data_IF_760710118852
#
_entry.id   IF_760710118852
#
_cell.length_a   1.000
_cell.length_b   1.000
_cell.length_c   1.000
_cell.angle_alpha   90.00
_cell.angle_beta   90.00
_cell.angle_gamma   90.00
#
_symmetry.space_group_name_H-M   'P 1'
#
loop_
_entity.id
_entity.type
_entity.pdbx_description
1 polymer ?
#
# COMPACT_ATOMS: atom_id res chain seq x y z
N UNK A 1 3.89 15.08 -15.20
CA UNK A 1 4.35 14.04 -14.29
C UNK A 1 3.44 13.70 -13.09
N UNK A 2 2.71 12.99 -12.67
CA UNK A 2 2.35 12.80 -11.45
C UNK A 2 3.22 13.17 -10.53
N UNK A 3 2.57 13.69 -9.41
CA UNK A 3 3.81 14.25 -7.95
C UNK A 3 3.88 12.95 -7.40
N UNK A 4 3.39 12.26 -7.07
CA UNK A 4 2.96 11.02 -6.61
C UNK A 4 1.98 9.85 -6.77
N UNK A 5 1.85 8.82 -6.83
CA UNK A 5 1.01 7.78 -6.84
C UNK A 5 -0.26 7.68 -5.39
N UNK A 6 -1.29 6.85 -5.51
CA UNK A 6 -2.39 6.92 -4.60
C UNK A 6 -2.52 5.45 -4.44
N UNK A 7 -1.94 4.82 -2.94
CA UNK A 7 -1.79 3.73 -2.47
C UNK A 7 -3.10 3.68 -1.33
N UNK A 8 -4.38 3.21 -1.63
CA UNK A 8 -5.03 3.13 -0.63
C UNK A 8 -5.07 1.77 0.41
N UNK A 9 -6.18 1.96 1.02
CA UNK A 9 -5.72 0.97 2.21
C UNK A 9 -7.26 0.32 2.76
N UNK A 10 -8.10 -0.87 2.48
CA UNK A 10 -9.05 -1.24 2.99
C UNK A 10 -8.94 -1.18 4.56
N UNK A 11 -10.02 -0.60 5.17
CA UNK A 11 -9.96 -0.68 6.84
C UNK A 11 -10.07 -2.29 7.26
N UNK A 12 -9.60 -1.99 8.13
CA UNK A 12 -9.67 -3.81 9.15
C UNK A 12 -10.91 -4.37 9.21
N UNK A 13 -12.11 -3.71 9.11
CA UNK A 13 -13.55 -4.21 9.42
C UNK A 13 -14.48 -3.79 8.38
N UNK A 14 -14.77 -4.50 7.31
CA UNK A 14 -15.72 -3.81 6.35
C UNK A 14 -16.61 -4.69 5.77
N UNK A 15 -17.83 -4.76 5.13
CA UNK A 15 -18.52 -5.56 4.48
C UNK A 15 -18.05 -5.78 2.69
N UNK A 16 -17.71 -6.50 2.11
CA UNK A 16 -17.10 -6.90 0.59
C UNK A 16 -18.22 -6.09 -0.27
N UNK A 17 -19.46 -6.37 0.17
CA UNK A 17 -20.66 -5.87 -0.55
C UNK A 17 -20.01 -4.15 -0.71
N UNK A 18 -19.75 -3.36 0.29
CA UNK A 18 -19.33 -2.27 0.34
C UNK A 18 -18.10 -1.67 -0.25
N UNK A 19 -17.27 -2.64 -0.10
CA UNK A 19 -15.53 -2.46 -0.76
C UNK A 19 -16.02 -2.55 -2.62
N UNK A 20 -17.41 -3.51 -2.95
CA UNK A 20 -17.24 -3.57 -4.15
C UNK A 20 -18.08 -2.12 -4.79
N UNK A 21 -19.13 -1.84 -4.00
CA UNK A 21 -20.43 -0.33 -4.06
C UNK A 21 -18.92 0.28 -4.28
N UNK A 22 -18.19 0.86 -3.67
CA UNK A 22 -17.45 2.09 -3.60
C UNK A 22 -16.17 2.32 -4.01
N UNK A 23 -15.61 0.93 -4.15
CA UNK A 23 -14.31 1.33 -5.37
C UNK A 23 -14.32 1.46 -6.54
N UNK A 24 -15.23 1.21 -7.38
CA UNK A 24 -15.27 1.93 -8.36
C UNK A 24 -15.00 2.97 -9.05
N UNK A 25 -15.47 3.79 -8.26
CA UNK A 25 -15.61 5.41 -8.46
C UNK A 25 -13.90 5.92 -8.52
N UNK A 26 -13.28 5.24 -7.46
CA UNK A 26 -11.79 5.37 -7.01
C UNK A 26 -10.88 4.83 -7.65
N UNK A 27 -11.12 4.05 -8.44
CA UNK A 27 -10.22 3.67 -8.94
C UNK A 27 -10.02 3.18 -11.19
N UNK A 28 -11.16 4.25 -10.99
CA UNK A 28 -11.27 5.24 -12.50
C UNK A 28 -10.12 6.26 -12.43
N UNK A 29 -9.71 6.66 -11.35
CA UNK A 29 -8.62 8.00 -11.04
C UNK A 29 -7.26 7.22 -11.52
N UNK A 30 -6.30 7.54 -12.44
CA UNK A 30 -4.85 7.27 -13.18
C UNK A 30 -4.10 7.09 -11.70
N UNK A 31 -4.72 8.25 -10.65
CA UNK A 31 -3.55 8.33 -9.55
C UNK A 31 -3.73 7.09 -8.91
N UNK A 32 -4.90 6.16 -8.70
CA UNK A 32 -4.67 4.85 -7.89
C UNK A 32 -4.07 3.71 -8.79
N UNK A 33 -2.82 3.13 -8.21
CA UNK A 33 -2.49 2.51 -8.79
C UNK A 33 -1.76 1.20 -7.84
N UNK A 34 -1.84 1.20 -6.65
CA UNK A 34 -1.92 0.03 -6.07
C UNK A 34 -3.04 -0.13 -4.67
N UNK A 35 -3.64 -1.15 -4.34
CA UNK A 35 -4.66 -1.09 -3.27
C UNK A 35 -4.27 -2.79 -1.75
N UNK A 36 -3.96 -1.56 -0.62
CA UNK A 36 -3.82 -2.72 0.29
C UNK A 36 -4.82 -3.43 1.04
N UNK A 37 -4.84 -4.54 1.01
CA UNK A 37 -5.69 -5.75 2.02
C UNK A 37 -4.88 -6.21 3.13
N UNK A 38 -5.52 -6.00 4.42
CA UNK A 38 -4.75 -6.81 5.26
C UNK A 38 -5.18 -8.33 5.11
N UNK A 39 -4.53 -8.85 6.22
CA UNK A 39 -4.36 -10.48 5.97
C UNK A 39 -5.51 -10.82 6.94
N UNK A 40 -5.79 -9.75 8.28
CA UNK A 40 -6.85 -10.01 9.42
C UNK A 40 -8.16 -10.36 8.72
N UNK A 41 -8.76 -10.04 7.46
CA UNK A 41 -9.51 -10.10 6.56
C UNK A 41 -10.40 -11.02 5.93
N UNK A 42 -10.66 -12.40 6.39
CA UNK A 42 -10.79 -13.31 5.57
C UNK A 42 -11.91 -13.38 4.74
N UNK A 43 -11.17 -13.02 3.81
CA UNK A 43 -12.16 -13.25 1.99
C UNK A 43 -13.09 -14.64 1.34
N UNK A 44 -13.86 -14.80 1.13
CA UNK A 44 -14.36 -16.19 0.53
C UNK A 44 -13.65 -16.27 -0.87
N UNK A 45 -13.40 -17.56 -1.12
CA UNK A 45 -12.62 -17.47 -2.80
C UNK A 45 -13.56 -16.57 -3.79
N UNK A 46 -14.83 -16.45 -3.88
CA UNK A 46 -15.43 -15.90 -4.95
C UNK A 46 -15.39 -14.42 -4.76
N UNK A 47 -15.52 -14.11 -3.70
CA UNK A 47 -15.38 -12.02 -2.97
C UNK A 47 -13.91 -12.05 -3.53
N UNK A 48 -12.83 -13.07 -2.91
CA UNK A 48 -11.86 -12.40 -3.73
C UNK A 48 -11.10 -11.97 -5.13
N UNK A 49 -12.03 -13.01 -5.66
CA UNK A 49 -11.66 -13.09 -6.78
C UNK A 49 -12.64 -12.04 -7.75
N UNK A 50 -13.89 -11.25 -7.13
CA UNK A 50 -14.52 -9.95 -7.51
C UNK A 50 -13.80 -9.06 -6.87
N UNK A 51 -13.11 -8.53 -5.92
CA UNK A 51 -11.88 -7.82 -6.08
C UNK A 51 -10.71 -7.37 -6.56
N UNK A 52 -10.44 -8.97 -6.61
CA UNK A 52 -9.05 -8.79 -7.44
C UNK A 52 -9.36 -8.73 -8.83
N UNK A 53 -10.41 -9.02 -9.79
CA UNK A 53 -10.75 -8.59 -10.80
C UNK A 53 -11.28 -6.97 -11.14
N UNK A 54 -11.78 -6.56 -10.42
CA UNK A 54 -12.23 -5.32 -10.35
C UNK A 54 -10.67 -4.06 -10.05
N UNK A 55 -9.62 -4.62 -9.48
CA UNK A 55 -8.37 -3.89 -9.26
C UNK A 55 -7.75 -4.15 -10.76
N UNK A 56 -7.49 -5.46 -11.18
CA UNK A 56 -6.69 -5.40 -12.12
C UNK A 56 -7.35 -5.52 -13.55
N UNK A 57 -9.09 -5.05 -13.87
CA UNK A 57 -9.60 -3.96 -14.89
C UNK A 57 -9.02 -2.89 -14.76
N UNK A 58 -8.71 -2.24 -13.88
CA UNK A 58 -8.23 -1.01 -13.69
C UNK A 58 -6.65 -0.38 -13.18
N UNK A 59 -5.73 -1.46 -14.19
CA UNK A 59 -4.56 -1.35 -13.53
C UNK A 59 -4.17 -1.41 -12.19
N UNK A 60 -4.72 -1.60 -11.53
CA UNK A 60 -4.44 -1.46 -9.53
C UNK A 60 -4.10 -2.60 -9.12
N UNK A 61 -2.69 -2.62 -8.49
CA UNK A 61 -1.75 -3.68 -8.24
C UNK A 61 -2.46 -4.13 -6.64
N UNK A 62 -2.93 -5.30 -6.30
CA UNK A 62 -3.36 -5.88 -5.34
C UNK A 62 -2.17 -6.09 -4.07
N UNK A 63 -1.71 -5.78 -3.10
CA UNK A 63 -0.82 -5.95 -2.05
C UNK A 63 -1.48 -6.36 -1.06
N UNK A 64 -1.26 -7.29 -0.22
CA UNK A 64 -1.24 -8.20 1.14
C UNK A 64 -0.64 -7.13 2.08
N UNK A 65 -1.29 -6.80 3.23
CA UNK A 65 -0.53 -6.66 4.18
C UNK A 65 -0.54 -7.82 5.46
N UNK A 66 0.53 -8.66 5.62
CA UNK A 66 0.88 -9.33 6.37
C UNK A 66 1.36 -9.47 7.82
N UNK A 67 1.26 -7.95 8.41
CA UNK A 67 1.74 -7.49 9.24
C UNK A 67 2.90 -7.50 10.09
N UNK A 68 3.38 -8.43 11.03
CA UNK A 68 4.33 -8.45 11.70
C UNK A 68 4.74 -10.03 11.33
N UNK A 69 3.77 -11.10 10.55
CA UNK A 69 3.86 -12.72 10.55
C UNK A 69 4.45 -12.89 9.48
N UNK A 70 5.81 -13.07 9.32
CA UNK A 70 6.86 -13.74 8.51
C UNK A 70 6.39 -14.76 7.72
N UNK A 71 5.20 -15.68 8.46
CA UNK A 71 5.11 -17.13 7.36
C UNK A 71 3.44 -16.70 7.42
N UNK A 72 2.70 -16.30 6.69
CA UNK A 72 1.26 -15.66 7.25
C UNK A 72 0.97 -16.93 6.51
N UNK A 73 -0.28 -17.76 7.12
CA UNK A 73 -1.22 -18.80 6.37
C UNK A 73 -2.17 -18.33 5.21
N UNK A 74 -1.32 -18.00 3.99
CA UNK A 74 -2.17 -17.26 2.96
C UNK A 74 -2.87 -18.36 2.57
N UNK A 75 -4.25 -18.35 1.96
CA UNK A 75 -4.87 -19.21 1.48
C UNK A 75 -4.37 -19.25 -0.44
N UNK A 76 -3.98 -20.41 -1.21
CA UNK A 76 -3.52 -20.60 -2.13
C UNK A 76 -4.35 -19.95 -3.27
N UNK A 77 -5.45 -19.78 -3.08
CA UNK A 77 -5.84 -18.90 -4.58
C UNK A 77 -6.00 -17.09 -4.28
N UNK A 78 -5.71 -17.02 -2.92
CA UNK A 78 -5.26 -15.52 -2.82
C UNK A 78 -3.54 -15.61 -3.25
N UNK A 79 -3.06 -15.96 -2.33
CA UNK A 79 -1.32 -16.14 -2.97
C UNK A 79 -0.92 -16.40 -3.96
N UNK A 80 -1.77 -16.76 -5.23
CA UNK A 80 -1.53 -17.04 -6.53
C UNK A 80 -1.90 -16.04 -7.39
N UNK A 81 -2.18 -15.16 -6.44
CA UNK A 81 -3.09 -14.18 -7.54
C UNK A 81 -2.99 -12.77 -7.02
N UNK A 82 -1.78 -12.41 -6.40
CA UNK A 82 -1.54 -11.29 -5.19
C UNK A 82 -0.30 -10.42 -6.52
N UNK A 83 -0.83 -9.71 -6.11
CA UNK A 83 1.20 -8.50 -6.84
C UNK A 83 2.17 -8.21 -5.81
N UNK A 84 2.15 -7.94 -4.42
CA UNK A 84 2.70 -7.97 -3.46
C UNK A 84 2.27 -8.48 -2.19
N UNK A 85 3.44 -7.84 -1.05
CA UNK A 85 2.93 -8.34 0.42
C UNK A 85 4.15 -7.21 0.54
N UNK A 86 3.22 -6.87 1.53
CA UNK A 86 3.82 -5.63 2.84
C UNK A 86 3.93 -6.39 4.16
N UNK A 87 5.31 -5.91 4.80
CA UNK A 87 5.30 -6.34 5.98
C UNK A 87 5.34 -5.31 6.77
N UNK A 88 5.11 -5.21 8.55
CA UNK A 88 5.40 -4.49 9.31
C UNK A 88 7.06 -3.96 9.83
N UNK A 89 7.86 -5.34 9.62
CA UNK A 89 9.09 -5.46 9.97
C UNK A 89 10.22 -5.92 9.28
N UNK A 90 11.05 -5.16 9.07
CA UNK A 90 12.19 -5.15 7.92
C UNK A 90 13.20 -6.51 7.89
N UNK A 91 13.19 -6.83 9.26
CA UNK A 91 13.47 -8.62 9.47
C UNK A 91 12.61 -9.57 9.13
N UNK A 92 11.72 -9.54 8.44
CA UNK A 92 10.65 -10.20 7.87
C UNK A 92 11.40 -10.22 6.25
N UNK A 93 11.93 -9.58 5.38
CA UNK A 93 12.31 -8.97 4.07
C UNK A 93 12.65 -10.14 3.81
N UNK A 94 14.13 -10.43 4.42
CA UNK A 94 15.18 -11.70 3.93
C UNK A 94 14.64 -13.05 3.53
N UNK A 95 13.51 -13.45 4.27
CA UNK A 95 12.76 -14.47 4.36
C UNK A 95 11.57 -14.58 3.16
N UNK A 96 10.95 -13.43 3.07
CA UNK A 96 9.96 -13.42 2.52
C UNK A 96 10.55 -13.65 1.01
N UNK A 97 11.81 -12.60 0.88
CA UNK A 97 12.05 -12.59 -0.55
C UNK A 97 12.82 -13.88 -0.40
N UNK A 98 13.15 -14.69 0.01
CA UNK A 98 13.55 -16.44 -0.12
C UNK A 98 12.69 -17.28 -0.61
N UNK A 99 10.84 -17.37 -0.05
CA UNK A 99 10.54 -17.77 0.08
C UNK A 99 9.04 -17.56 -0.64
N UNK A 100 9.15 -16.06 -1.59
CA UNK A 100 8.16 -15.46 -2.54
C UNK A 100 8.81 -15.80 -3.98
N UNK A 101 8.11 -15.79 -4.68
CA UNK A 101 8.85 -15.66 -6.15
C UNK A 101 9.00 -14.13 -6.61
N UNK A 102 10.01 -14.32 -7.36
CA UNK A 102 10.89 -12.74 -7.91
C UNK A 102 9.82 -11.70 -8.34
N UNK A 103 8.67 -11.91 -9.02
CA UNK A 103 6.98 -11.36 -9.63
C UNK A 103 6.29 -11.00 -8.50
N UNK A 104 6.61 -11.19 -7.09
CA UNK A 104 5.99 -10.84 -6.23
C UNK A 104 6.59 -9.52 -5.58
N UNK A 105 5.74 -8.14 -5.73
CA UNK A 105 6.58 -7.53 -4.82
C UNK A 105 6.50 -7.14 -3.01
N UNK A 106 7.40 -6.83 -2.52
CA UNK A 106 8.04 -6.80 -0.92
C UNK A 106 8.28 -5.04 -0.61
N UNK A 107 6.83 -5.17 -0.30
CA UNK A 107 6.83 -3.91 1.23
C UNK A 107 7.38 -3.60 2.37
N UNK A 108 8.05 -2.75 3.05
CA UNK A 108 8.38 -2.62 4.61
C UNK A 108 7.76 -1.63 4.87
N UNK A 109 7.12 -1.54 6.61
CA UNK A 109 6.93 -0.22 7.03
C UNK A 109 8.16 -0.03 7.67
N UNK A 110 9.00 0.87 8.30
CA UNK A 110 9.58 1.34 8.75
C UNK A 110 9.92 2.62 9.68
N UNK A 111 10.90 2.20 10.87
CA UNK A 111 10.77 3.56 11.90
C UNK A 111 11.96 4.12 11.91
N UNK A 112 13.39 3.66 11.73
CA UNK A 112 14.19 3.96 11.56
C UNK A 112 14.76 4.04 10.02
N UNK A 113 16.13 4.95 9.69
CA UNK A 113 17.07 4.74 8.93
C UNK A 113 17.63 3.42 8.16
N UNK A 114 18.36 2.39 9.62
CA UNK A 114 18.89 1.40 9.82
C UNK A 114 17.77 0.10 9.10
N UNK A 115 16.48 0.21 9.73
CA UNK A 115 15.11 -0.77 9.33
C UNK A 115 15.11 -0.59 7.93
N UNK A 116 15.14 0.68 7.47
CA UNK A 116 14.67 1.12 5.86
C UNK A 116 15.47 0.39 5.04
N UNK A 117 17.29 0.87 5.43
CA UNK A 117 18.40 0.08 4.63
C UNK A 117 18.52 -1.11 4.99
N UNK A 118 18.39 -2.02 6.03
CA UNK A 118 18.04 -3.42 5.93
C UNK A 118 17.14 -4.06 5.21
N UNK A 119 15.80 -3.20 5.30
CA UNK A 119 14.91 -3.95 4.50
C UNK A 119 15.20 -3.95 3.26
N UNK A 120 15.57 -2.69 2.57
CA UNK A 120 16.21 -2.51 1.06
C UNK A 120 16.87 -3.83 0.27
N UNK A 121 17.97 -3.46 1.30
CA UNK A 121 19.32 -4.95 0.92
C UNK A 121 18.71 -6.15 1.18
N UNK A 122 17.82 -6.49 1.52
CA UNK A 122 17.15 -7.48 1.87
C UNK A 122 16.08 -7.78 1.02
N UNK A 123 15.89 -7.26 0.19
CA UNK A 123 14.83 -7.17 -1.25
C UNK A 123 13.74 -6.94 -1.23
N UNK A 124 13.35 -5.69 -0.22
CA UNK A 124 12.44 -4.69 -0.57
C UNK A 124 12.30 -4.01 -1.96
N UNK A 125 11.15 -4.37 -2.49
CA UNK A 125 10.78 -3.39 -3.36
C UNK A 125 10.34 -2.00 -3.51
N UNK A 126 9.98 -1.44 -1.95
CA UNK A 126 9.78 -0.12 -1.74
C UNK A 126 9.78 -0.20 0.38
N UNK A 127 9.51 0.97 0.21
CA UNK A 127 9.94 1.05 1.88
C UNK A 127 8.37 2.55 2.78
N UNK A 128 7.94 2.10 3.63
CA UNK A 128 7.32 2.77 3.74
C UNK A 128 7.51 3.50 5.32
N UNK A 129 6.79 4.77 5.50
CA UNK A 129 7.01 5.68 6.33
C UNK A 129 6.29 6.12 6.64
N UNK A 130 5.61 6.02 8.54
CA UNK A 130 4.49 7.06 8.58
C UNK A 130 4.77 8.91 8.63
N UNK A 131 3.98 9.50 8.47
CA UNK A 131 3.87 11.04 8.70
C UNK A 131 4.52 11.66 9.51
N UNK A 132 4.38 10.97 10.73
CA UNK A 132 5.55 11.70 12.19
C UNK A 132 6.91 11.74 11.42
N UNK A 133 7.09 10.93 10.52
CA UNK A 133 9.16 10.60 9.89
C UNK A 133 9.34 11.10 8.37
N UNK A 134 8.63 12.38 8.10
CA UNK A 134 8.95 13.32 7.02
C UNK A 134 10.17 13.44 6.56
N UNK A 135 11.27 13.41 7.38
CA UNK A 135 12.84 13.68 7.35
C UNK A 135 13.35 12.42 7.22
N UNK A 136 13.25 11.63 7.21
CA UNK A 136 13.26 10.15 6.52
C UNK A 136 13.13 9.50 5.51
N UNK A 137 11.60 10.25 5.27
CA UNK A 137 11.09 9.95 3.23
C UNK A 137 12.50 10.99 2.36
N UNK A 138 11.96 11.96 3.48
CA UNK A 138 13.05 13.02 2.79
C UNK A 138 14.54 12.86 2.51
N UNK A 139 15.10 12.08 3.50
CA UNK A 139 16.24 11.16 3.27
C UNK A 139 16.47 10.47 2.44
N UNK A 140 15.44 9.55 2.83
CA UNK A 140 15.28 8.00 1.47
C UNK A 140 15.25 8.36 0.33
N UNK A 141 14.42 9.37 -0.29
CA UNK A 141 14.71 9.74 -1.80
C UNK A 141 15.36 10.70 -2.22
N UNK A 142 16.88 10.97 -1.21
CA UNK A 142 17.86 11.72 -1.54
C UNK A 142 19.01 10.67 -1.66
N UNK A 143 18.81 9.33 -1.08
CA UNK A 143 19.98 8.22 -0.91
C UNK A 143 19.79 7.25 -1.87
N UNK A 144 18.59 6.87 -1.92
CA UNK A 144 18.29 5.45 -2.45
C UNK A 144 17.17 5.18 -3.70
N UNK A 145 17.44 4.78 -4.14
CA UNK A 145 16.08 4.54 -5.82
C UNK A 145 14.89 3.67 -5.46
N UNK A 146 14.80 2.98 -4.22
CA UNK A 146 13.79 2.53 -3.78
C UNK A 146 12.49 3.40 -3.64
N UNK A 147 11.46 3.43 -4.25
CA UNK A 147 9.88 4.16 -3.98
C UNK A 147 9.90 3.85 -2.50
N UNK A 148 9.22 5.23 -1.89
CA UNK A 148 8.41 5.33 -0.51
C UNK A 148 7.35 5.76 -0.59
N UNK A 149 6.63 5.04 0.74
CA UNK A 149 5.07 5.37 0.74
C UNK A 149 5.40 6.31 1.86
N UNK A 150 4.28 7.44 2.11
CA UNK A 150 3.65 7.74 3.57
C UNK A 150 2.72 7.31 3.43
N UNK A 151 2.60 6.73 4.44
CA UNK A 151 1.33 6.63 5.78
C UNK A 151 0.58 7.21 6.37
N UNK A 152 -0.72 6.96 6.42
CA UNK A 152 -1.83 7.47 6.96
C UNK A 152 -2.17 8.65 6.71
N UNK A 153 -2.48 9.24 5.82
CA UNK A 153 -2.74 10.68 4.76
C UNK A 153 -3.97 10.78 4.82
N UNK A 154 -4.52 11.40 5.79
CA UNK A 154 -5.95 12.17 6.39
C UNK A 154 -6.36 13.70 5.59
N UNK A 155 -5.51 14.38 5.54
CA UNK A 155 -5.82 15.52 4.57
C UNK A 155 -4.94 16.50 3.75
N UNK A 156 -5.18 17.45 3.24
CA UNK A 156 -4.74 18.30 2.24
C UNK A 156 -3.13 18.66 2.75
N UNK A 157 -3.10 19.00 3.87
CA UNK A 157 -2.15 19.42 4.38
C UNK A 157 -0.97 18.17 4.44
N UNK A 158 -1.16 17.24 4.86
CA UNK A 158 -0.38 15.79 4.96
C UNK A 158 -0.57 15.77 4.05
N UNK A 159 -0.44 15.35 2.58
CA UNK A 159 -0.40 15.22 1.37
C UNK A 159 0.57 16.19 0.24
N UNK A 160 0.54 17.67 0.77
CA UNK A 160 1.87 18.46 0.88
C UNK A 160 2.78 18.43 1.43
N UNK A 161 2.36 17.82 2.71
CA UNK A 161 3.90 17.16 3.34
C UNK A 161 4.91 15.91 3.21
N UNK A 162 3.68 14.98 2.54
CA UNK A 162 4.30 14.27 1.97
C UNK A 162 4.90 14.14 0.77
N UNK A 163 4.56 15.03 -0.22
CA UNK A 163 4.49 15.58 -1.20
C UNK A 163 6.33 16.51 -1.49
N UNK A 164 6.28 17.21 -0.40
CA UNK A 164 7.55 18.30 -0.01
C UNK A 164 8.81 17.05 0.10
N UNK A 165 8.41 15.85 1.05
CA UNK A 165 9.19 15.35 1.32
C UNK A 165 9.54 14.28 0.38
N UNK A 166 9.17 14.60 -0.67
CA UNK A 166 9.30 13.36 -1.90
C UNK A 166 8.77 11.85 -1.80
N UNK A 167 7.69 12.14 -1.08
CA UNK A 167 7.29 10.83 -0.85
C UNK A 167 6.53 10.09 -2.37
N UNK A 168 6.92 9.01 -2.88
CA UNK A 168 6.14 8.51 -4.31
C UNK A 168 4.99 8.34 -4.29
N UNK A 169 4.51 7.44 -3.08
CA UNK A 169 3.14 7.17 -2.78
C UNK A 169 2.67 7.46 -2.02
N UNK A 170 1.17 7.85 -1.86
CA UNK A 170 0.20 8.30 -0.39
C UNK A 170 -0.90 7.08 -0.21
N UNK A 171 -0.34 6.90 0.65
CA UNK A 171 -1.31 5.74 1.44
C UNK A 171 -2.33 6.36 2.63
N UNK A 172 -3.69 6.01 1.74
CA UNK A 172 -4.57 6.43 2.74
C UNK A 172 -5.69 5.45 3.04
N UNK A 173 -6.65 5.59 4.37
CA UNK A 173 -7.45 4.64 4.71
C UNK A 173 -8.73 4.70 4.05
N UNK A 174 -9.12 3.98 3.36
CA UNK A 174 -11.25 3.82 2.95
C UNK A 174 -11.50 3.51 3.88
N UNK A 175 -13.15 4.21 3.91
CA UNK A 175 -14.13 4.27 5.52
C UNK A 175 -15.36 3.61 4.69
N UNK A 176 -15.60 3.45 3.35
CA UNK A 176 -16.52 3.22 2.73
C UNK A 176 -18.16 3.53 3.07
N UNK A 177 -18.10 4.91 3.26
CA UNK A 177 -19.67 5.85 4.03
C UNK A 177 -19.92 6.65 3.15
N UNK A 178 -19.19 6.65 1.74
CA UNK A 178 -19.81 7.48 0.48
C UNK A 178 -19.00 8.16 0.10
N UNK A 179 -17.71 9.13 1.63
CA UNK A 179 -16.98 10.32 1.22
C UNK A 179 -15.46 9.90 0.83
N UNK A 180 -14.99 8.52 0.25
CA UNK A 180 -13.47 7.83 -0.12
C UNK A 180 -13.59 8.99 -1.27
N UNK A 181 -14.33 9.30 -1.92
CA UNK A 181 -13.76 10.15 -3.37
C UNK A 181 -13.92 11.12 -3.17
N UNK A 182 -14.47 11.68 -2.06
CA UNK A 182 -14.20 13.32 -1.86
C UNK A 182 -13.02 13.49 -1.35
N UNK A 183 -12.21 12.21 -0.25
CA UNK A 183 -11.20 12.52 0.52
C UNK A 183 -10.01 12.13 -0.57
N UNK A 184 -10.44 11.62 -1.90
CA UNK A 184 -9.63 11.35 -2.76
C UNK A 184 -9.17 12.54 -3.95
N UNK A 185 -10.15 13.25 -3.67
CA UNK A 185 -10.05 14.55 -4.32
C UNK A 185 -9.32 15.52 -3.50
N UNK A 186 -9.14 15.59 -2.09
CA UNK A 186 -8.98 16.59 -1.21
C UNK A 186 -7.77 16.39 -0.95
N UNK A 187 -7.24 15.02 -1.60
CA UNK A 187 -5.50 14.64 -1.36
C UNK A 187 -4.65 15.06 -2.72
N UNK A 188 -5.56 14.86 -4.36
CA UNK A 188 -5.22 15.15 -5.33
C UNK A 188 -5.18 16.76 -5.16
N UNK A 189 -6.11 17.66 -4.71
CA UNK A 189 -5.79 18.72 -4.77
C UNK A 189 -4.30 19.80 -3.89
N UNK A 190 -3.51 18.91 -3.53
CA UNK A 190 -2.51 19.01 -3.33
C UNK A 190 -1.18 19.25 -4.42
N UNK A 191 -1.22 20.42 -4.88
CA UNK A 191 -0.45 21.62 -5.32
C UNK A 191 0.51 21.81 -5.11
#
# INVERSE_FOLDING_TARGET
>A
MTAFDLYPTLPLHYEIKDALKFLPPLLSSPNVSALRLSFSTPLTEDHFFQLRDILHQNDVALILDIGENKSPSIPPYIYKSLDGLHSSLAQNIQHLRKTTPENIQLGCFCHTRDEAMQAGESGADYISFGLNNLDLIKWWGSVMELPTVAEAITSTKDAINAKTAQADFLSFALEFDGKDTDKLSHILSAT
#
